data_IF_195734276277
#
_entry.id   IF_195734276277
#
_cell.length_a   1.000
_cell.length_b   1.000
_cell.length_c   1.000
_cell.angle_alpha   90.00
_cell.angle_beta   90.00
_cell.angle_gamma   90.00
#
_symmetry.space_group_name_H-M   'P 1'
#
loop_
_entity.id
_entity.type
_entity.pdbx_description
1 polymer ?
#
# COMPACT_ATOMS: atom_id res chain seq x y z
N UNK A 1 -1.04 45.18 -25.77
CA UNK A 1 -1.41 44.16 -24.79
C UNK A 1 -1.95 43.07 -26.04
N UNK A 2 -1.82 43.03 -27.09
CA UNK A 2 -2.28 41.83 -28.15
C UNK A 2 -1.42 40.90 -28.19
N UNK A 3 0.06 41.62 -27.94
CA UNK A 3 1.31 40.95 -28.70
C UNK A 3 1.68 40.11 -27.56
N UNK A 4 1.71 39.87 -26.33
CA UNK A 4 2.03 39.22 -25.30
C UNK A 4 1.32 37.80 -24.85
N UNK A 5 -0.24 37.87 -25.04
CA UNK A 5 -0.96 36.67 -25.14
C UNK A 5 -0.49 35.82 -26.38
N UNK A 6 -0.33 36.42 -27.69
CA UNK A 6 0.04 35.39 -28.96
C UNK A 6 1.44 34.56 -28.84
N UNK A 7 2.15 35.03 -27.92
CA UNK A 7 3.62 34.48 -27.67
C UNK A 7 2.90 33.25 -26.80
N UNK A 8 2.64 33.36 -25.11
CA UNK A 8 2.46 32.70 -24.29
C UNK A 8 1.55 31.40 -24.30
N UNK A 9 0.51 31.72 -25.83
CA UNK A 9 -0.19 30.64 -25.84
C UNK A 9 1.04 29.70 -27.33
N UNK A 10 1.60 30.46 -27.58
CA UNK A 10 2.46 29.42 -28.99
C UNK A 10 3.37 28.70 -28.30
N UNK A 11 4.16 29.02 -26.67
CA UNK A 11 4.94 28.06 -25.73
C UNK A 11 3.89 27.04 -25.59
N UNK A 12 2.83 27.48 -25.04
CA UNK A 12 2.32 26.46 -23.85
C UNK A 12 1.67 25.06 -24.93
N UNK A 13 1.31 25.47 -26.69
CA UNK A 13 1.21 24.59 -27.73
C UNK A 13 2.64 23.56 -28.10
N UNK A 14 3.59 24.76 -27.99
CA UNK A 14 4.98 23.56 -28.42
C UNK A 14 5.25 22.53 -27.26
N UNK A 15 4.99 22.73 -25.78
CA UNK A 15 5.42 22.54 -25.11
C UNK A 15 4.19 20.75 -24.90
N UNK A 16 3.53 20.98 -24.79
CA UNK A 16 1.84 20.09 -25.58
C UNK A 16 2.60 18.98 -26.61
N UNK A 17 3.03 19.55 -27.21
CA UNK A 17 3.37 18.72 -28.98
C UNK A 17 4.66 18.06 -28.49
N UNK A 18 6.22 18.40 -27.63
CA UNK A 18 7.00 18.24 -27.96
C UNK A 18 6.72 16.83 -26.22
N UNK A 19 5.82 17.27 -25.68
CA UNK A 19 5.83 16.33 -24.42
C UNK A 19 4.68 14.54 -24.62
N UNK A 20 4.23 14.95 -25.81
CA UNK A 20 3.17 14.15 -26.75
C UNK A 20 3.69 13.06 -27.47
N UNK A 21 4.58 14.11 -28.52
CA UNK A 21 6.11 13.10 -29.04
C UNK A 21 6.87 12.75 -28.09
N UNK A 22 7.69 12.78 -27.43
CA UNK A 22 8.51 12.17 -26.13
C UNK A 22 7.91 10.72 -25.67
N UNK A 23 6.12 11.24 -25.63
CA UNK A 23 5.68 9.94 -24.87
C UNK A 23 5.48 8.54 -26.18
N UNK A 24 5.08 9.00 -27.06
CA UNK A 24 4.91 8.08 -28.06
C UNK A 24 5.92 7.73 -28.66
N UNK A 25 7.14 7.96 -28.21
CA UNK A 25 8.65 7.34 -28.27
C UNK A 25 8.31 6.25 -27.51
N UNK A 26 8.48 6.60 -26.05
CA UNK A 26 8.25 5.24 -25.38
C UNK A 26 7.37 4.50 -25.38
N UNK A 27 6.37 4.96 -26.46
CA UNK A 27 5.32 3.43 -26.31
C UNK A 27 5.71 2.88 -27.62
N UNK A 28 6.42 3.48 -28.82
CA UNK A 28 6.95 2.59 -29.67
C UNK A 28 7.92 1.59 -29.29
N UNK A 29 9.13 2.25 -28.37
CA UNK A 29 10.06 1.61 -28.18
C UNK A 29 9.54 0.48 -27.06
N UNK A 30 8.61 0.54 -26.09
CA UNK A 30 7.62 -0.65 -25.21
C UNK A 30 7.40 -2.08 -26.05
N UNK A 31 7.45 -1.61 -27.08
CA UNK A 31 6.25 -3.09 -28.67
C UNK A 31 7.41 -4.00 -28.08
N UNK A 32 6.95 -5.37 -27.60
CA UNK A 32 7.39 -6.15 -27.84
C UNK A 32 8.18 -6.62 -26.44
N UNK A 33 7.85 -5.61 -25.51
CA UNK A 33 8.78 -5.60 -23.94
C UNK A 33 8.03 -6.72 -23.26
N UNK A 34 8.52 -7.57 -22.27
CA UNK A 34 8.41 -8.43 -21.23
C UNK A 34 8.95 -7.24 -19.86
N UNK A 35 8.03 -6.77 -18.99
CA UNK A 35 7.79 -6.38 -18.05
C UNK A 35 7.72 -7.15 -16.51
N UNK A 36 8.70 -7.77 -15.94
CA UNK A 36 8.73 -8.32 -14.44
C UNK A 36 8.64 -7.46 -13.35
N UNK A 37 7.64 -7.71 -13.28
CA UNK A 37 6.66 -6.86 -12.31
C UNK A 37 6.59 -7.42 -10.88
N UNK A 38 7.44 -7.21 -9.57
CA UNK A 38 7.51 -7.55 -8.51
C UNK A 38 6.41 -7.39 -8.05
N UNK A 39 5.43 -7.93 -7.49
CA UNK A 39 4.39 -7.57 -6.69
C UNK A 39 3.72 -8.34 -5.61
N UNK A 40 3.09 -8.03 -4.98
CA UNK A 40 2.56 -8.74 -3.55
C UNK A 40 1.55 -10.08 -4.26
N UNK A 41 1.80 -11.14 -4.11
CA UNK A 41 0.75 -12.30 -4.56
C UNK A 41 0.08 -13.17 -3.47
N UNK A 42 -0.23 -12.54 -2.56
CA UNK A 42 -0.74 -13.28 -1.85
C UNK A 42 -2.95 -13.20 -1.46
N UNK A 43 -3.54 -12.56 -2.73
CA UNK A 43 -4.46 -12.55 -3.01
C UNK A 43 -4.77 -12.59 -4.37
N UNK A 44 -5.80 -13.74 -4.84
CA UNK A 44 -6.77 -13.91 -5.64
C UNK A 44 -7.29 -13.18 -6.45
N UNK A 45 -7.89 -11.93 -6.10
CA UNK A 45 -8.66 -11.00 -6.69
C UNK A 45 -7.59 -10.03 -7.52
N UNK A 46 -6.29 -9.80 -6.49
CA UNK A 46 -5.06 -9.29 -6.70
C UNK A 46 -4.27 -9.88 -8.40
N UNK A 47 -4.21 -11.12 -8.23
CA UNK A 47 -3.56 -11.43 -9.00
C UNK A 47 -4.44 -12.12 -10.31
N UNK A 48 -6.06 -11.97 -10.33
CA UNK A 48 -7.08 -11.97 -11.13
C UNK A 48 -6.74 -10.42 -12.25
N UNK A 49 -6.81 -9.37 -11.68
CA UNK A 49 -6.39 -8.16 -11.74
C UNK A 49 -5.70 -7.78 -12.94
N UNK A 50 -3.88 -7.92 -12.16
CA UNK A 50 -3.02 -8.33 -12.48
C UNK A 50 -2.91 -9.08 -14.26
N UNK A 51 -3.44 -10.22 -14.04
CA UNK A 51 -3.42 -10.66 -15.63
C UNK A 51 -4.50 -10.52 -16.34
N UNK A 52 -5.47 -9.88 -16.02
CA UNK A 52 -6.46 -8.93 -16.78
C UNK A 52 -5.70 -7.41 -17.39
N UNK A 53 -4.85 -7.00 -16.29
CA UNK A 53 -3.68 -6.10 -16.81
C UNK A 53 -3.10 -6.43 -17.97
N UNK A 54 -2.27 -7.22 -17.56
CA UNK A 54 -1.47 -7.78 -18.47
C UNK A 54 -2.25 -8.22 -20.04
N UNK A 55 -3.11 -8.74 -20.17
CA UNK A 55 -4.09 -8.76 -21.33
C UNK A 55 -4.32 -7.66 -22.04
N UNK A 56 -4.61 -6.21 -21.26
CA UNK A 56 -5.31 -5.65 -22.45
C UNK A 56 -3.81 -4.94 -22.64
N UNK A 57 -2.75 -4.86 -21.47
CA UNK A 57 -1.45 -4.09 -22.32
C UNK A 57 -1.14 -4.86 -23.44
N UNK A 58 -0.98 -5.87 -23.85
CA UNK A 58 -0.52 -6.82 -24.89
C UNK A 58 -1.39 -6.54 -25.85
N UNK A 59 -2.79 -6.44 -25.76
CA UNK A 59 -3.77 -5.40 -26.68
C UNK A 59 -3.69 -4.70 -27.73
N UNK A 60 -3.67 -3.66 -26.11
CA UNK A 60 -2.89 -1.90 -26.82
C UNK A 60 -1.90 -1.76 -26.94
N UNK A 61 -0.62 -2.00 -26.06
CA UNK A 61 0.24 -1.78 -26.18
C UNK A 61 1.92 -2.85 -26.93
N UNK A 62 1.55 -3.93 -27.27
CA UNK A 62 2.33 -5.12 -27.60
C UNK A 62 3.23 -5.14 -25.98
N UNK A 63 2.59 -4.92 -24.97
CA UNK A 63 3.88 -5.16 -23.39
C UNK A 63 3.01 -6.17 -22.80
N UNK A 64 3.71 -7.30 -22.73
CA UNK A 64 3.50 -8.45 -21.69
C UNK A 64 3.98 -8.05 -20.32
N UNK A 65 3.29 -7.97 -19.40
CA UNK A 65 3.12 -7.43 -17.98
C UNK A 65 3.37 -9.29 -16.87
N UNK A 66 4.43 -9.48 -16.64
CA UNK A 66 4.48 -10.65 -16.23
C UNK A 66 4.75 -10.46 -14.10
N UNK A 67 3.79 -10.63 -13.90
CA UNK A 67 3.19 -11.01 -12.50
C UNK A 67 4.45 -11.83 -11.54
N UNK A 68 5.70 -11.43 -10.74
CA UNK A 68 6.74 -12.04 -9.58
C UNK A 68 5.92 -11.92 -8.58
N UNK A 69 5.18 -12.73 -8.40
CA UNK A 69 4.49 -13.06 -7.10
C UNK A 69 5.97 -13.27 -5.77
N UNK A 70 5.85 -12.07 -4.99
CA UNK A 70 6.57 -12.25 -3.94
C UNK A 70 5.90 -12.19 -2.52
N UNK A 71 5.95 -12.11 -0.89
CA UNK A 71 5.50 -12.37 -0.15
C UNK A 71 5.76 -11.09 1.09
N UNK A 72 6.71 -10.36 0.32
CA UNK A 72 6.92 -8.84 0.80
C UNK A 72 7.83 -8.31 -0.17
N UNK A 73 7.56 -6.78 -0.49
CA UNK A 73 8.58 -6.20 -1.37
C UNK A 73 9.94 -6.63 -0.90
N UNK A 74 10.13 -6.43 0.44
CA UNK A 74 11.62 -6.25 1.38
C UNK A 74 12.93 -7.42 0.75
N UNK A 75 12.18 -8.65 0.07
CA UNK A 75 12.99 -9.73 -1.33
C UNK A 75 13.54 -8.85 -1.72
N UNK A 76 12.87 -7.87 -2.70
CA UNK A 76 13.01 -7.81 -4.09
C UNK A 76 13.69 -6.36 -3.79
N UNK A 77 13.53 -5.51 -2.63
CA UNK A 77 14.49 -4.72 -2.39
C UNK A 77 15.92 -4.95 -1.69
N UNK A 78 16.68 -6.23 -1.00
CA UNK A 78 17.21 -6.84 -1.00
C UNK A 78 18.08 -6.99 -1.98
N UNK A 79 17.00 -8.08 -2.87
CA UNK A 79 17.69 -8.58 -4.43
C UNK A 79 18.65 -7.54 -5.47
N UNK A 80 17.25 -6.35 -5.40
CA UNK A 80 18.44 -4.96 -6.22
C UNK A 80 19.45 -4.45 -4.98
N UNK A 81 19.87 -4.56 -4.26
CA UNK A 81 20.37 -4.31 -2.94
C UNK A 81 22.42 -4.61 -3.38
N UNK A 82 21.65 -6.05 -3.70
CA UNK A 82 22.82 -7.34 -3.86
C UNK A 82 23.09 -6.84 -5.52
N UNK A 83 21.81 -6.59 -6.85
CA UNK A 83 22.74 -6.04 -8.00
C UNK A 83 23.51 -5.08 -7.97
N UNK A 84 23.27 -3.81 -7.29
CA UNK A 84 23.68 -2.98 -7.21
C UNK A 84 25.58 -3.02 -6.51
N UNK A 85 25.54 -3.96 -5.56
CA UNK A 85 26.75 -4.27 -5.16
C UNK A 85 27.59 -5.06 -5.73
N UNK A 86 27.00 -5.67 -6.59
CA UNK A 86 27.56 -6.97 -7.79
C UNK A 86 28.08 -5.16 -9.35
N UNK A 87 27.58 -4.45 -9.19
CA UNK A 87 27.83 -3.61 -10.36
C UNK A 87 26.92 -3.68 -11.30
N UNK A 88 25.90 -4.28 -11.24
CA UNK A 88 24.97 -5.03 -12.26
C UNK A 88 24.01 -3.78 -12.53
N UNK A 89 24.50 -2.28 -13.06
CA UNK A 89 23.70 -1.17 -13.42
C UNK A 89 22.71 -0.97 -14.85
N UNK A 90 22.75 -2.29 -15.42
CA UNK A 90 22.06 -2.72 -16.31
C UNK A 90 21.68 -4.20 -16.56
N UNK A 91 20.23 -4.05 -17.33
CA UNK A 91 19.79 -5.61 -17.07
C UNK A 91 19.07 -6.58 -16.49
N UNK A 92 18.91 -5.35 -15.56
CA UNK A 92 18.19 -6.07 -14.30
C UNK A 92 17.28 -6.92 -14.15
N UNK A 93 17.34 -7.63 -13.08
CA UNK A 93 16.10 -9.16 -13.23
C UNK A 93 14.98 -8.29 -12.45
N UNK A 94 14.55 -7.12 -12.38
CA UNK A 94 13.19 -6.88 -11.97
C UNK A 94 13.14 -5.30 -13.46
N UNK A 95 11.58 -4.78 -13.55
CA UNK A 95 11.41 -3.64 -14.19
C UNK A 95 10.42 -3.42 -13.53
N UNK A 96 9.44 -3.57 -12.32
CA UNK A 96 9.00 -3.06 -11.86
C UNK A 96 8.39 -3.17 -10.56
N UNK A 97 7.94 -2.49 -9.66
CA UNK A 97 8.07 -3.06 -8.30
C UNK A 97 6.22 -1.73 -7.64
N UNK A 98 5.96 -2.93 -7.08
CA UNK A 98 4.56 -2.56 -5.92
C UNK A 98 5.34 -2.28 -5.10
N UNK A 99 5.62 -1.00 -4.45
CA UNK A 99 6.23 -0.01 -3.21
C UNK A 99 5.58 0.80 -2.35
N UNK A 100 5.57 0.88 -1.42
CA UNK A 100 5.61 2.29 -0.17
C UNK A 100 6.61 1.43 1.30
N UNK A 101 6.62 2.81 1.64
CA UNK A 101 6.82 3.05 2.98
C UNK A 101 8.63 2.49 3.16
N UNK A 102 9.36 1.98 3.83
CA UNK A 102 11.04 2.06 4.02
C UNK A 102 11.16 1.44 2.96
N UNK A 103 10.44 0.89 2.06
CA UNK A 103 11.26 0.39 1.11
C UNK A 103 11.45 0.95 0.44
N UNK A 104 10.31 2.03 -0.01
CA UNK A 104 10.74 3.37 -0.87
C UNK A 104 11.92 4.52 -0.48
N UNK A 105 11.76 4.48 0.57
CA UNK A 105 13.27 5.23 1.29
C UNK A 105 14.31 4.55 1.30
N UNK A 106 14.56 3.24 1.62
CA UNK A 106 15.68 2.41 1.53
C UNK A 106 16.18 2.09 0.00
N UNK A 107 14.95 2.20 -1.11
CA UNK A 107 15.39 1.79 -2.68
C UNK A 107 16.03 3.36 -3.37
N UNK A 108 15.45 4.49 -3.10
CA UNK A 108 16.09 6.18 -2.58
C UNK A 108 17.03 6.18 -2.54
N UNK A 109 17.39 6.29 -0.61
CA UNK A 109 18.72 6.16 -0.24
C UNK A 109 19.76 5.69 -0.91
N UNK A 110 19.53 4.33 -1.93
CA UNK A 110 20.65 3.51 -2.26
C UNK A 110 21.00 4.15 -3.56
N UNK A 111 20.07 5.12 -4.37
CA UNK A 111 20.01 5.12 -5.75
C UNK A 111 19.13 3.93 -6.75
N UNK A 112 18.23 3.32 -6.31
CA UNK A 112 17.85 2.04 -7.00
C UNK A 112 16.48 2.49 -7.67
N UNK A 113 16.59 3.48 -7.89
CA UNK A 113 15.26 3.91 -8.83
C UNK A 113 15.76 4.65 -9.77
N UNK A 114 14.80 4.53 -10.71
CA UNK A 114 14.56 5.32 -12.43
C UNK A 114 13.69 6.43 -12.19
N UNK A 115 13.92 7.59 -12.82
CA UNK A 115 13.24 8.97 -12.75
C UNK A 115 13.89 10.14 -12.84
N UNK A 116 13.54 11.23 -12.39
CA UNK A 116 11.79 11.15 -12.09
C UNK A 116 11.57 10.46 -13.76
N UNK A 117 10.08 10.02 -13.54
CA UNK A 117 9.33 9.97 -14.57
C UNK A 117 7.76 9.94 -14.77
N UNK A 118 7.39 10.46 -13.19
CA UNK A 118 5.76 10.14 -12.79
C UNK A 118 5.06 11.55 -13.83
N UNK A 119 5.41 12.52 -13.67
CA UNK A 119 4.74 13.77 -14.62
C UNK A 119 4.92 13.64 -15.73
N UNK A 120 5.88 12.86 -16.20
CA UNK A 120 5.65 12.52 -17.97
C UNK A 120 4.69 11.67 -18.35
N UNK A 121 3.63 10.81 -17.62
CA UNK A 121 2.68 9.74 -17.91
C UNK A 121 1.21 10.46 -18.05
N UNK A 122 0.73 10.20 -19.55
CA UNK A 122 -0.52 10.83 -19.96
C UNK A 122 -1.43 10.59 -18.24
N UNK A 123 -1.36 9.39 -17.89
CA UNK A 123 -2.58 9.50 -16.87
C UNK A 123 -2.37 9.88 -15.78
N UNK A 124 -1.41 10.86 -15.60
CA UNK A 124 -1.52 11.85 -14.19
C UNK A 124 -1.83 12.61 -14.12
N UNK A 125 -2.44 13.62 -15.10
CA UNK A 125 -3.60 14.64 -15.21
C UNK A 125 -4.71 14.00 -14.27
N UNK A 126 -4.93 13.14 -14.49
CA UNK A 126 -6.03 12.05 -13.46
C UNK A 126 -6.27 12.20 -12.04
N UNK A 127 -4.84 11.74 -11.45
CA UNK A 127 -4.82 11.91 -10.41
C UNK A 127 -5.08 13.36 -9.69
N UNK A 128 -5.79 12.58 -7.68
CA UNK A 128 -6.52 13.46 -7.07
C UNK A 128 -5.14 14.05 -6.23
N UNK A 129 -4.72 15.25 -6.72
CA UNK A 129 -3.86 16.28 -5.94
C UNK A 129 -4.14 16.06 -4.67
N UNK A 130 -5.90 15.86 -4.13
CA UNK A 130 -5.82 16.54 -2.75
C UNK A 130 -5.49 15.09 -1.72
N UNK A 131 -4.90 14.22 -2.45
CA UNK A 131 -4.19 13.08 -1.89
C UNK A 131 -2.78 13.18 -1.51
N UNK A 132 -2.26 12.45 -0.56
CA UNK A 132 -0.70 13.26 -0.23
C UNK A 132 -0.24 11.81 -0.99
N UNK A 133 -0.40 12.12 -2.64
CA UNK A 133 0.59 11.43 -3.91
C UNK A 133 1.83 12.01 -3.52
N UNK A 134 2.39 13.01 -3.43
CA UNK A 134 3.88 13.50 -3.66
C UNK A 134 4.54 13.17 -2.60
N UNK A 135 4.23 12.54 -1.45
CA UNK A 135 5.18 11.67 -0.36
C UNK A 135 4.55 9.92 0.05
N UNK A 136 5.46 9.28 0.23
CA UNK A 136 5.35 8.50 0.77
C UNK A 136 5.92 8.25 2.03
N UNK A 137 4.88 7.82 2.90
CA UNK A 137 5.30 7.81 4.82
C UNK A 137 6.21 8.80 5.42
N UNK A 138 5.88 10.14 4.95
CA UNK A 138 6.78 11.98 4.90
C UNK A 138 7.60 11.57 4.19
N UNK A 139 8.60 10.71 3.16
CA UNK A 139 9.46 10.61 2.55
C UNK A 139 8.88 11.60 0.90
N UNK A 140 9.68 12.40 0.67
CA UNK A 140 9.46 12.98 -0.62
C UNK A 140 9.20 11.92 -1.63
N UNK A 141 8.47 11.41 -2.58
CA UNK A 141 8.18 11.04 -3.97
C UNK A 141 9.39 11.47 -5.19
N UNK A 142 9.46 12.72 -5.26
CA UNK A 142 10.17 13.29 -6.04
C UNK A 142 10.06 13.04 -7.78
N UNK A 143 9.02 12.24 -7.42
CA UNK A 143 8.29 11.55 -9.39
C UNK A 143 8.95 10.41 -9.70
N UNK A 144 10.03 10.07 -8.08
CA UNK A 144 10.23 8.59 -8.34
C UNK A 144 9.22 6.96 -8.54
N UNK A 145 7.96 7.23 -8.09
CA UNK A 145 7.59 6.94 -7.96
C UNK A 145 5.92 6.76 -7.95
N UNK A 146 5.30 6.14 -9.05
CA UNK A 146 3.53 7.14 -9.45
C UNK A 146 2.62 5.85 -8.42
N UNK A 147 1.68 7.06 -7.58
CA UNK A 147 0.73 6.63 -6.82
C UNK A 147 -0.14 5.61 -7.58
N UNK A 148 -0.85 4.48 -6.90
CA UNK A 148 -1.40 3.20 -7.75
C UNK A 148 -2.84 3.31 -6.87
N UNK A 149 -3.01 3.46 -5.42
CA UNK A 149 -3.78 3.34 -4.74
C UNK A 149 -3.90 3.41 -3.12
N UNK A 150 -5.33 3.50 -2.63
CA UNK A 150 -5.01 4.11 -1.33
C UNK A 150 -5.46 2.88 -0.18
N UNK A 151 -4.19 2.38 0.85
CA UNK A 151 -4.41 1.66 1.66
C UNK A 151 -5.56 2.01 2.83
N UNK A 152 -5.88 1.43 4.05
CA UNK A 152 -6.17 1.90 4.87
C UNK A 152 -6.32 0.33 6.03
N UNK A 153 -6.00 0.39 7.57
CA UNK A 153 -5.58 -0.45 8.17
C UNK A 153 -7.06 -0.40 9.51
N UNK A 154 -7.89 -1.64 8.89
CA UNK A 154 -9.23 -1.56 9.45
C UNK A 154 -9.45 -2.94 9.60
N UNK A 155 -10.27 -2.69 10.31
CA UNK A 155 -10.65 -4.56 10.99
C UNK A 155 -12.01 -4.97 10.39
N UNK A 156 -12.03 -6.28 10.95
CA UNK A 156 -13.38 -6.88 10.42
C UNK A 156 -13.77 -7.99 11.35
N UNK A 157 -15.43 -7.82 11.41
CA UNK A 157 -15.93 -9.02 12.51
C UNK A 157 -16.83 -9.27 11.54
N UNK A 158 -17.51 -10.48 12.17
CA UNK A 158 -19.00 -11.09 12.18
C UNK A 158 -19.99 -10.22 12.95
N UNK A 159 -20.76 -9.57 12.49
CA UNK A 159 -22.14 -9.03 13.48
C UNK A 159 -22.89 -10.05 14.58
N UNK A 160 -23.13 -10.92 13.58
CA UNK A 160 -23.83 -11.85 14.65
C UNK A 160 -22.97 -12.92 15.46
N UNK A 161 -21.61 -12.82 15.69
CA UNK A 161 -20.72 -12.83 16.61
C UNK A 161 -20.87 -11.99 17.85
N UNK A 162 -20.18 -10.57 17.23
CA UNK A 162 -19.46 -9.46 17.70
C UNK A 162 -20.86 -8.42 17.16
N UNK A 163 -21.72 -7.89 18.08
CA UNK A 163 -22.38 -6.90 16.93
C UNK A 163 -22.13 -5.14 17.51
N UNK A 164 -21.15 -5.16 18.36
CA UNK A 164 -20.71 -3.87 18.78
C UNK A 164 -19.35 -4.44 19.21
N UNK A 165 -17.71 -4.08 18.16
CA UNK A 165 -16.85 -3.95 18.26
C UNK A 165 -16.21 -3.22 19.10
N UNK A 166 -15.05 -3.57 19.12
CA UNK A 166 -14.25 -2.05 19.92
C UNK A 166 -13.73 -1.30 19.41
N UNK A 167 -13.99 0.13 19.92
CA UNK A 167 -13.64 1.10 18.52
C UNK A 167 -12.58 2.39 19.22
N UNK A 168 -11.32 1.21 20.18
CA UNK A 168 -10.46 1.88 20.24
C UNK A 168 -9.63 1.19 21.04
N UNK A 169 -8.05 1.07 20.78
CA UNK A 169 -7.21 0.19 21.40
C UNK A 169 -7.31 -0.03 23.16
N UNK A 170 -8.25 0.96 23.74
CA UNK A 170 -8.32 0.53 25.05
C UNK A 170 -9.60 -0.55 25.29
N UNK A 171 -10.76 -0.44 24.27
CA UNK A 171 -11.74 -1.13 24.83
C UNK A 171 -11.47 -2.50 23.84
N UNK A 172 -10.23 -2.69 22.70
CA UNK A 172 -9.77 -3.61 22.34
C UNK A 172 -8.87 -4.65 23.43
N UNK A 173 -8.23 -3.63 24.66
CA UNK A 173 -7.58 -4.84 25.55
C UNK A 173 -9.12 -4.79 26.95
N UNK A 174 -10.13 -4.48 26.88
CA UNK A 174 -11.06 -4.21 27.25
C UNK A 174 -11.92 -5.73 27.03
N UNK A 175 -11.92 -6.16 25.69
CA UNK A 175 -12.80 -7.34 25.29
C UNK A 175 -11.86 -8.28 25.66
N UNK A 176 -10.68 -7.97 24.81
CA UNK A 176 -9.71 -8.95 25.23
C UNK A 176 -9.43 -9.57 26.61
N UNK A 177 -9.67 -9.25 27.67
CA UNK A 177 -9.93 -9.41 29.19
C UNK A 177 -11.16 -10.09 29.35
N UNK A 178 -12.13 -9.71 28.96
CA UNK A 178 -13.50 -10.42 29.04
C UNK A 178 -13.42 -11.54 28.45
N UNK A 179 -12.93 -11.57 26.89
CA UNK A 179 -13.26 -12.75 25.89
C UNK A 179 -11.74 -13.15 25.55
N UNK A 180 -10.61 -13.73 26.81
CA UNK A 180 -9.50 -14.24 25.99
C UNK A 180 -9.47 -15.58 24.98
N UNK A 181 -7.81 -14.86 24.49
CA UNK A 181 -7.98 -15.83 23.01
C UNK A 181 -8.92 -15.44 22.41
N UNK A 182 -9.18 -14.65 22.20
CA UNK A 182 -10.13 -14.10 20.98
C UNK A 182 -9.82 -13.46 19.97
N UNK A 183 -8.90 -12.42 20.39
CA UNK A 183 -8.14 -11.29 19.38
C UNK A 183 -6.64 -11.87 19.74
N UNK A 184 -5.85 -10.94 18.33
CA UNK A 184 -5.19 -10.85 17.62
C UNK A 184 -4.28 -9.90 16.71
N UNK A 185 -3.23 -10.02 16.50
CA UNK A 185 -2.65 -9.59 15.14
C UNK A 185 -1.42 -10.50 14.57
N UNK A 186 -1.48 -9.90 13.15
CA UNK A 186 -0.21 -10.37 12.91
C UNK A 186 1.28 -10.28 12.86
N UNK A 187 2.22 -11.51 13.34
CA UNK A 187 3.65 -11.22 13.98
C UNK A 187 4.21 -9.78 12.77
N UNK A 188 5.02 -8.95 13.96
CA UNK A 188 5.89 -8.13 12.85
C UNK A 188 7.00 -9.24 12.66
N UNK A 189 7.56 -8.86 11.22
CA UNK A 189 7.79 -7.79 10.69
C UNK A 189 7.06 -7.63 9.92
N UNK A 190 5.81 -8.91 9.43
CA UNK A 190 5.14 -8.67 8.44
C UNK A 190 4.07 -7.38 8.63
N UNK A 191 3.61 -6.68 7.37
CA UNK A 191 3.07 -5.64 7.54
C UNK A 191 1.64 -4.86 8.13
N UNK A 192 1.08 -5.90 8.39
CA UNK A 192 0.03 -5.87 9.14
C UNK A 192 -0.10 -5.62 10.36
N UNK A 193 0.79 -6.50 10.67
CA UNK A 193 1.69 -6.49 12.14
C UNK A 193 1.77 -5.28 12.67
N UNK A 194 3.05 -4.45 11.75
CA UNK A 194 3.43 -3.39 12.00
C UNK A 194 2.83 -2.48 12.19
N UNK A 195 1.74 -2.29 11.12
CA UNK A 195 0.82 -1.26 11.14
C UNK A 195 -0.53 -1.54 12.49
N UNK A 196 -0.14 -2.44 12.78
CA UNK A 196 -0.94 -2.49 14.01
C UNK A 196 -0.59 -1.71 15.21
N UNK A 197 0.89 -2.31 15.01
CA UNK A 197 1.80 -1.41 16.10
C UNK A 197 1.57 0.09 16.63
N UNK A 198 1.58 0.64 14.85
CA UNK A 198 1.77 2.12 14.68
C UNK A 198 0.37 2.68 14.79
N UNK A 199 -0.50 2.04 14.73
CA UNK A 199 -2.09 2.51 15.03
C UNK A 199 -2.39 2.41 16.29
N UNK A 200 -1.64 1.48 16.88
CA UNK A 200 -1.95 1.21 18.64
C UNK A 200 -1.09 2.67 19.31
N UNK A 201 -0.15 2.96 18.46
CA UNK A 201 1.07 3.74 19.18
C UNK A 201 0.52 4.98 19.21
N UNK A 202 -0.47 5.17 18.19
CA UNK A 202 -0.94 6.54 17.39
C UNK A 202 -1.36 7.28 18.47
N UNK A 203 -2.63 6.14 18.64
CA UNK A 203 -3.81 6.28 19.36
C UNK A 203 -3.50 6.52 21.03
N UNK A 204 -2.68 5.61 21.36
CA UNK A 204 -1.71 5.46 22.98
C UNK A 204 -0.98 6.59 23.61
N UNK A 205 -0.96 7.41 22.47
CA UNK A 205 -0.40 8.73 22.26
C UNK A 205 -0.80 9.78 22.14
N UNK A 206 -1.90 9.79 21.93
CA UNK A 206 -2.73 10.63 21.20
C UNK A 206 -2.04 11.61 20.16
N UNK A 207 -1.52 10.92 19.05
CA UNK A 207 -1.11 11.39 18.10
C UNK A 207 -0.05 12.27 18.60
N UNK A 208 0.75 11.61 19.21
CA UNK A 208 2.42 12.26 19.47
C UNK A 208 2.79 13.14 18.54
N UNK A 209 3.17 14.22 18.13
CA UNK A 209 3.89 15.26 17.17
C UNK A 209 5.64 14.72 17.37
N UNK A 210 5.74 13.84 18.06
CA UNK A 210 6.99 13.16 18.15
C UNK A 210 7.42 11.98 16.62
N UNK A 211 5.73 11.42 16.82
CA UNK A 211 5.66 10.60 16.17
C UNK A 211 6.05 10.99 14.24
N UNK A 212 6.24 12.29 13.79
CA UNK A 212 6.18 12.91 12.38
C UNK A 212 7.99 13.13 12.36
N UNK A 213 8.38 12.68 13.46
CA UNK A 213 10.28 12.89 13.56
C UNK A 213 10.85 11.57 13.58
N UNK A 214 12.47 11.76 12.46
CA UNK A 214 13.06 10.57 12.90
C UNK A 214 12.84 9.65 14.49
N UNK A 215 13.25 8.54 14.42
CA UNK A 215 13.67 8.05 15.76
C UNK A 215 14.94 8.12 16.42
N UNK A 216 15.65 8.56 15.94
CA UNK A 216 17.01 9.27 16.37
C UNK A 216 17.10 10.45 16.56
N UNK A 217 16.20 11.10 16.64
CA UNK A 217 15.68 13.09 17.03
C UNK A 217 14.48 13.22 18.29
N UNK A 218 14.42 11.72 19.03
CA UNK A 218 13.13 11.93 20.16
C UNK A 218 13.86 10.56 20.70
N UNK A 219 13.37 10.86 22.19
CA UNK A 219 13.42 9.66 23.02
C UNK A 219 12.15 8.89 22.48
N UNK A 220 12.64 7.54 22.26
CA UNK A 220 12.22 6.80 21.85
C UNK A 220 11.32 5.50 22.66
N UNK A 221 12.42 5.72 23.74
CA UNK A 221 11.75 5.09 24.76
C UNK A 221 10.66 5.25 25.65
N UNK A 222 10.69 6.45 25.79
CA UNK A 222 9.83 7.66 26.41
C UNK A 222 8.43 7.27 25.34
N UNK A 223 8.61 7.68 24.55
CA UNK A 223 7.24 8.00 23.33
C UNK A 223 6.51 6.41 22.62
N UNK A 224 7.68 5.47 23.18
CA UNK A 224 6.58 3.73 22.88
C UNK A 224 6.23 2.94 24.30
N UNK A 225 6.47 4.10 25.40
CA UNK A 225 6.25 3.40 26.54
C UNK A 225 4.64 3.33 26.54
N UNK A 226 3.84 3.75 26.52
CA UNK A 226 2.40 3.35 26.47
C UNK A 226 2.15 1.99 25.46
N UNK A 227 2.45 1.88 24.49
CA UNK A 227 2.62 0.56 23.40
C UNK A 227 2.72 -0.37 24.30
N UNK A 228 4.30 -0.46 24.76
CA UNK A 228 4.92 -1.57 25.26
C UNK A 228 4.29 -1.81 26.73
N UNK A 229 3.89 -1.11 27.73
CA UNK A 229 2.79 -1.35 28.59
C UNK A 229 1.38 -1.98 27.83
N UNK A 230 0.99 -1.34 27.22
CA UNK A 230 -0.59 -2.01 26.64
C UNK A 230 -0.21 -3.30 26.19
N UNK A 231 0.71 -3.89 25.62
CA UNK A 231 0.93 -4.89 24.56
C UNK A 231 1.39 -6.29 25.64
N UNK A 232 1.89 -5.36 26.52
CA UNK A 232 2.52 -6.59 28.17
C UNK A 232 0.82 -6.81 28.42
N UNK A 233 0.20 -6.12 28.67
CA UNK A 233 -1.22 -6.45 29.16
C UNK A 233 -1.67 -7.54 28.12
N UNK A 234 -1.99 -7.04 27.12
CA UNK A 234 -2.66 -7.35 25.71
C UNK A 234 -2.13 -8.74 25.45
N UNK A 235 -1.25 -9.59 25.75
CA UNK A 235 -0.59 -10.63 25.61
C UNK A 235 -0.63 -11.60 26.06
N UNK A 236 -1.09 -11.44 27.70
CA UNK A 236 -1.83 -12.39 28.93
C UNK A 236 -2.79 -12.93 28.04
N UNK A 237 -3.86 -11.99 27.37
CA UNK A 237 -5.22 -12.56 27.32
C UNK A 237 -5.12 -12.71 25.78
N UNK A 238 -4.08 -12.26 25.01
CA UNK A 238 -5.07 -12.50 23.24
C UNK A 238 -4.82 -13.64 23.30
N UNK A 239 -4.79 -14.22 21.57
CA UNK A 239 -5.18 -15.69 21.21
C UNK A 239 -3.64 -16.60 21.42
N UNK A 240 -3.69 -18.01 21.60
CA UNK A 240 -2.58 -18.21 22.61
C UNK A 240 -1.73 -17.69 23.53
N UNK A 241 -2.57 -16.84 24.43
CA UNK A 241 -1.75 -16.24 25.33
C UNK A 241 -0.57 -15.27 25.07
N UNK A 242 -0.66 -14.60 23.31
CA UNK A 242 0.78 -13.80 23.06
C UNK A 242 1.60 -14.53 23.10
N UNK A 243 1.50 -16.56 22.56
CA UNK A 243 3.31 -17.27 22.47
C UNK A 243 3.34 -17.03 20.82
N UNK A 244 1.76 -17.20 20.17
CA UNK A 244 2.22 -17.71 19.08
C UNK A 244 1.04 -15.95 18.41
N UNK A 245 0.99 -15.99 17.12
CA UNK A 245 0.86 -14.91 16.41
C UNK A 245 0.44 -15.11 14.81
N UNK A 246 -0.64 -14.96 14.27
CA UNK A 246 -0.80 -15.11 12.91
C UNK A 246 0.11 -14.74 12.34
N UNK A 247 0.47 -15.60 10.87
CA UNK A 247 1.37 -15.01 9.80
C UNK A 247 0.93 -13.86 9.00
N UNK A 248 -0.25 -13.49 9.04
CA UNK A 248 -0.68 -12.45 7.87
C UNK A 248 -2.17 -12.03 7.96
N UNK A 249 -2.83 -11.10 7.56
CA UNK A 249 -3.73 -10.62 7.41
C UNK A 249 -4.80 -11.72 6.81
N UNK A 250 -4.17 -12.70 5.75
CA UNK A 250 -5.45 -13.81 5.40
C UNK A 250 -5.63 -14.81 6.55
N UNK A 251 -4.64 -15.10 7.03
CA UNK A 251 -4.47 -16.17 8.31
C UNK A 251 -5.56 -15.24 9.13
N UNK A 252 -4.96 -14.24 10.13
CA UNK A 252 -6.43 -13.52 10.84
C UNK A 252 -8.18 -13.85 10.38
N UNK A 253 -8.21 -13.46 8.81
CA UNK A 253 -9.19 -14.05 8.28
C UNK A 253 -9.85 -15.46 8.35
N UNK A 254 -9.23 -16.03 7.96
CA UNK A 254 -8.95 -17.71 8.22
C UNK A 254 -9.97 -17.63 9.64
N UNK A 255 -8.84 -17.09 10.62
CA UNK A 255 -9.16 -17.44 12.11
C UNK A 255 -10.41 -17.08 12.59
N UNK A 256 -10.92 -15.94 12.11
CA UNK A 256 -12.59 -15.18 12.64
C UNK A 256 -13.25 -16.28 11.44
N UNK A 257 -13.34 -16.58 10.65
CA UNK A 257 -14.47 -17.80 9.54
C UNK A 257 -14.48 -18.82 10.57
N UNK A 258 -13.53 -19.24 11.44
CA UNK A 258 -13.19 -20.53 11.51
C UNK A 258 -13.95 -20.35 13.45
N UNK A 259 -14.27 -19.23 13.97
CA UNK A 259 -14.66 -18.98 14.83
C UNK A 259 -13.55 -18.86 16.01
N UNK A 260 -12.14 -18.91 15.99
CA UNK A 260 -10.84 -19.05 16.67
C UNK A 260 -10.52 -17.35 17.11
N UNK A 261 -10.85 -16.52 16.66
CA UNK A 261 -10.52 -14.98 16.21
C UNK A 261 -12.13 -14.46 16.39
N UNK A 262 -12.44 -13.09 17.20
CA UNK A 262 -13.82 -12.50 16.66
C UNK A 262 -13.47 -11.34 15.79
N UNK A 263 -11.81 -10.82 15.90
CA UNK A 263 -11.20 -9.60 15.02
C UNK A 263 -10.55 -10.04 13.75
N UNK A 264 -10.42 -9.67 12.88
CA UNK A 264 -9.34 -9.79 11.56
C UNK A 264 -8.97 -8.46 11.38
N UNK A 265 -7.85 -8.40 10.58
CA UNK A 265 -6.91 -7.30 10.04
C UNK A 265 -6.48 -7.09 8.60
N UNK A 266 -7.73 -6.23 7.80
CA UNK A 266 -6.50 -5.60 6.29
C UNK A 266 -6.06 -4.69 6.00
N UNK A 267 -5.43 -4.34 5.04
CA UNK A 267 -5.40 -2.95 4.74
C UNK A 267 -6.56 -2.34 3.58
N UNK A 268 -6.86 -3.09 3.22
CA UNK A 268 -8.00 -2.76 1.78
C UNK A 268 -9.93 -2.83 2.61
N UNK A 269 -10.42 -1.20 3.11
CA UNK A 269 -11.41 -1.20 3.03
C UNK A 269 -12.54 -1.84 2.81
N UNK A 270 -12.26 -1.60 1.66
CA UNK A 270 -13.45 -3.01 0.85
C UNK A 270 -13.35 -4.49 0.43
N UNK A 271 -12.60 -5.24 0.96
CA UNK A 271 -12.00 -6.12 0.80
C UNK A 271 -13.08 -7.53 1.36
N UNK A 272 -13.63 -7.20 2.51
CA UNK A 272 -14.98 -7.65 2.22
C UNK A 272 -15.84 -7.70 1.40
N UNK A 273 -16.15 -6.68 1.17
CA UNK A 273 -17.33 -6.68 -0.16
C UNK A 273 -16.83 -7.42 -1.55
N UNK A 274 -16.08 -7.87 -1.80
CA UNK A 274 -15.45 -8.49 -2.70
C UNK A 274 -15.20 -10.22 -2.38
N UNK A 275 -14.98 -10.45 -1.09
CA UNK A 275 -15.02 -11.40 -0.85
C UNK A 275 -16.64 -12.31 -0.93
N UNK A 276 -17.49 -11.06 -0.24
CA UNK A 276 -18.67 -11.77 -0.10
C UNK A 276 -19.94 -11.71 -1.68
N UNK A 277 -19.07 -10.94 -2.31
CA UNK A 277 -19.55 -10.99 -3.59
C UNK A 277 -19.33 -11.92 -4.42
N UNK A 278 -18.41 -12.61 -4.20
CA UNK A 278 -17.89 -13.78 -4.23
C UNK A 278 -18.15 -15.04 -3.92
N UNK A 279 -18.88 -15.36 -2.98
CA UNK A 279 -19.32 -16.50 -1.98
C UNK A 279 -18.53 -16.56 -0.83
N UNK A 280 -17.24 -15.92 -0.75
CA UNK A 280 -16.13 -16.42 0.18
C UNK A 280 -16.32 -16.16 1.83
N UNK A 281 -17.26 -14.86 1.69
CA UNK A 281 -17.45 -14.45 3.27
C UNK A 281 -18.98 -14.43 3.53
N UNK A 282 -19.59 -14.44 5.14
CA UNK A 282 -20.74 -14.41 5.13
C UNK A 282 -21.25 -12.93 5.01
N UNK A 283 -22.48 -12.41 4.54
CA UNK A 283 -22.84 -11.17 4.58
C UNK A 283 -23.20 -10.42 5.73
N UNK A 284 -22.63 -11.55 7.12
CA UNK A 284 -22.71 -10.92 8.59
C UNK A 284 -21.50 -10.28 8.84
N UNK A 285 -20.18 -10.52 7.77
CA UNK A 285 -19.12 -10.07 8.12
C UNK A 285 -19.04 -8.60 7.57
N UNK A 286 -18.78 -7.11 8.42
CA UNK A 286 -18.35 -6.12 8.45
C UNK A 286 -16.95 -5.62 8.55
N UNK A 287 -16.77 -4.30 7.98
CA UNK A 287 -15.58 -3.81 8.30
C UNK A 287 -15.69 -2.26 9.01
N UNK A 288 -14.62 -2.10 9.67
CA UNK A 288 -14.79 -1.13 10.71
C UNK A 288 -13.60 -0.45 10.68
N UNK A 289 -13.23 0.53 11.10
CA UNK A 289 -12.13 1.67 11.77
C UNK A 289 -11.86 2.05 13.63
N UNK A 290 -11.20 1.96 14.13
CA UNK A 290 -11.59 3.09 15.43
C UNK A 290 -11.93 4.42 15.17
N UNK A 291 -12.02 4.50 16.10
CA UNK A 291 -12.97 5.76 16.05
C UNK A 291 -11.78 7.15 16.20
N UNK A 292 -10.75 6.79 16.32
CA UNK A 292 -9.79 7.80 16.11
C UNK A 292 -9.26 7.95 14.34
N UNK A 293 -9.49 7.00 13.56
CA UNK A 293 -9.58 7.11 12.44
C UNK A 293 -8.55 5.53 11.81
N UNK A 294 -8.48 5.64 10.64
CA UNK A 294 -7.64 4.31 10.16
C UNK A 294 -6.03 4.66 9.73
N UNK A 295 -4.87 4.47 9.91
CA UNK A 295 -3.77 4.50 9.47
C UNK A 295 -3.59 4.48 8.05
N UNK A 296 -3.27 5.11 7.32
CA UNK A 296 -3.54 5.51 6.09
C UNK A 296 -2.60 5.60 5.10
N UNK A 297 -1.97 4.78 3.97
CA UNK A 297 -1.15 5.14 2.89
C UNK A 297 -1.65 5.60 1.38
N UNK A 298 -1.15 6.02 0.72
CA UNK A 298 -0.98 5.40 -1.11
C UNK A 298 0.23 4.13 -1.00
N UNK A 299 -0.39 2.94 -1.83
CA UNK A 299 1.13 2.23 -2.46
C UNK A 299 1.01 3.23 -3.72
N UNK A 300 2.50 2.38 -4.37
CA UNK A 300 3.14 3.04 -5.26
C UNK A 300 3.32 2.01 -6.18
N UNK A 301 4.07 1.89 -7.41
CA UNK A 301 4.69 1.89 -8.74
C UNK A 301 6.24 2.48 -9.05
N UNK A 302 6.88 1.62 -8.95
CA UNK A 302 8.22 2.34 -9.09
C UNK A 302 8.88 1.32 -10.33
N UNK A 303 9.99 2.02 -10.87
CA UNK A 303 10.70 1.39 -11.85
C UNK A 303 12.34 1.52 -10.94
N UNK A 304 13.18 -0.04 -11.18
CA UNK A 304 14.50 0.17 -10.89
C UNK A 304 15.15 0.81 -11.44
N UNK A 305 16.61 1.27 -11.23
CA UNK A 305 17.29 1.79 -11.57
C UNK A 305 18.03 1.49 -13.10
N UNK A 306 18.44 -0.14 -13.35
CA UNK A 306 19.15 -0.80 -13.70
C UNK A 306 17.27 -1.83 -14.81
N UNK A 307 16.61 -1.23 -14.60
CA UNK A 307 15.15 -2.24 -15.13
C UNK A 307 15.70 -2.52 -16.37
N UNK A 308 15.74 -3.62 -17.06
CA UNK A 308 15.74 -4.26 -18.45
C UNK A 308 14.45 -3.41 -19.59
N UNK A 309 13.82 -3.32 -19.14
CA UNK A 309 12.20 -2.53 -20.07
C UNK A 309 11.46 -1.63 -19.64
N UNK A 310 12.89 -0.25 -19.36
CA UNK A 310 12.15 0.68 -18.49
C UNK A 310 10.96 1.26 -19.44
N UNK A 311 11.22 1.40 -20.38
CA UNK A 311 10.01 2.28 -21.33
C UNK A 311 8.72 1.22 -21.34
N UNK A 312 8.83 -0.20 -21.07
CA UNK A 312 7.94 -1.18 -21.09
C UNK A 312 7.02 -1.27 -19.82
N UNK A 313 7.76 -0.55 -18.49
CA UNK A 313 7.52 -0.30 -17.54
C UNK A 313 6.92 0.76 -17.47
N UNK A 314 7.01 2.25 -17.95
CA UNK A 314 6.48 3.10 -17.80
C UNK A 314 4.79 2.84 -18.48
N UNK A 315 4.84 2.67 -19.71
CA UNK A 315 3.77 2.25 -20.62
C UNK A 315 2.79 1.16 -19.50
N UNK A 316 3.24 0.29 -19.00
CA UNK A 316 2.26 -0.48 -17.43
C UNK A 316 1.67 0.38 -16.70
N UNK A 317 2.99 1.32 -16.00
CA UNK A 317 2.30 2.35 -14.98
C UNK A 317 1.62 3.28 -15.40
N UNK A 318 1.49 3.56 -16.82
CA UNK A 318 0.75 4.68 -17.55
C UNK A 318 -0.44 4.07 -17.58
N UNK A 319 -0.72 2.99 -18.09
CA UNK A 319 -2.12 2.16 -18.16
C UNK A 319 -2.74 1.71 -16.91
N UNK A 320 -1.89 1.88 -15.65
CA UNK A 320 -2.46 1.27 -14.21
C UNK A 320 -3.23 2.10 -13.70
N UNK A 321 -2.49 3.26 -13.88
CA UNK A 321 -3.13 4.82 -13.66
C UNK A 321 -4.25 5.34 -14.52
N UNK A 322 -4.63 4.78 -15.42
CA UNK A 322 -5.34 4.92 -16.22
C UNK A 322 -6.65 5.11 -15.64
N UNK A 323 -8.16 5.81 -16.26
CA UNK A 323 -9.38 5.86 -15.46
C UNK A 323 -9.92 4.25 -15.99
N UNK A 324 -9.91 3.63 -16.99
CA UNK A 324 -10.03 2.27 -17.40
C UNK A 324 -9.83 1.31 -16.31
N UNK A 325 -8.62 1.40 -15.77
CA UNK A 325 -7.55 0.48 -14.98
C UNK A 325 -7.78 0.45 -13.70
N UNK A 326 -8.25 1.83 -12.90
CA UNK A 326 -8.22 1.95 -11.68
C UNK A 326 -10.15 2.32 -11.80
N UNK A 327 -10.40 2.28 -12.72
CA UNK A 327 -12.05 1.51 -12.13
C UNK A 327 -12.28 0.82 -12.02
N UNK A 328 -11.52 -0.55 -12.78
CA UNK A 328 -11.73 -1.96 -12.68
C UNK A 328 -10.66 -2.47 -11.75
N UNK A 329 -9.68 -1.21 -10.79
CA UNK A 329 -9.11 -1.91 -9.62
C UNK A 329 -10.38 -1.49 -8.19
N UNK A 330 -10.86 -0.53 -8.45
CA UNK A 330 -11.60 0.11 -7.76
C UNK A 330 -13.29 -0.73 -7.45
N UNK A 331 -13.55 -1.67 -8.59
CA UNK A 331 -14.66 -2.59 -8.77
C UNK A 331 -14.95 -3.05 -7.38
N UNK A 332 -15.56 -3.18 -6.79
CA UNK A 332 -15.88 -4.30 -5.01
C UNK A 332 -16.10 -5.70 -5.67
N UNK A 333 -16.56 -6.05 -7.02
CA UNK A 333 -16.75 -7.69 -7.08
C UNK A 333 -14.92 -7.86 -7.79
N UNK A 334 -14.25 -7.26 -8.03
CA UNK A 334 -13.13 -7.40 -8.87
C UNK A 334 -12.06 -7.18 -7.55
N UNK A 335 -11.45 -6.16 -6.45
CA UNK A 335 -10.48 -5.63 -5.44
C UNK A 335 -10.87 -5.20 -4.65
N UNK A 336 -11.92 -3.85 -5.35
CA UNK A 336 -11.99 -3.04 -4.71
C UNK A 336 -11.47 -1.98 -3.94
N UNK A 337 -10.12 -2.12 -4.04
CA UNK A 337 -8.31 -0.92 -3.77
C UNK A 337 -9.44 0.51 -3.83
N UNK A 338 -9.07 1.59 -3.18
CA UNK A 338 -9.69 2.22 -3.48
C UNK A 338 -8.75 3.48 -4.40
N UNK A 339 -9.04 4.18 -5.53
CA UNK A 339 -8.49 5.03 -6.48
C UNK A 339 -7.95 6.04 -6.13
N UNK A 340 -6.72 6.45 -6.96
CA UNK A 340 -5.67 7.57 -6.21
C UNK A 340 -6.41 8.62 -7.38
N UNK A 341 -7.59 8.64 -8.25
CA UNK A 341 -7.64 9.05 -9.22
C UNK A 341 -8.74 10.45 -8.80
N UNK A 342 -9.15 11.66 -9.51
CA UNK A 342 -10.71 12.10 -9.25
C UNK A 342 -11.67 11.13 -9.03
N UNK A 343 -12.91 11.25 -8.70
CA UNK A 343 -14.03 10.57 -8.69
C UNK A 343 -14.59 10.58 -9.87
N UNK A 344 -14.43 12.15 -10.43
CA UNK A 344 -15.07 12.37 -12.04
C UNK A 344 -14.67 11.67 -12.94
N UNK A 345 -13.88 10.66 -12.86
CA UNK A 345 -12.58 10.05 -14.05
C UNK A 345 -13.15 8.15 -13.82
N UNK A 346 -14.06 7.91 -12.35
CA UNK A 346 -13.56 6.64 -12.29
C UNK A 346 -15.24 6.33 -12.81
N UNK A 347 -15.64 4.77 -13.08
CA UNK A 347 -16.76 4.14 -13.24
C UNK A 347 -17.09 3.84 -12.83
N UNK A 348 -18.27 2.75 -12.66
CA UNK A 348 -19.15 1.50 -11.98
C UNK A 348 -18.99 1.86 -10.30
N UNK A 349 -19.06 0.75 -9.51
CA UNK A 349 -18.63 0.63 -8.64
C UNK A 349 -17.46 1.55 -7.35
N UNK A 350 -16.21 1.55 -8.42
CA UNK A 350 -15.40 2.02 -8.41
C UNK A 350 -15.75 3.50 -7.31
N UNK A 351 -16.76 4.59 -7.77
CA UNK A 351 -16.95 6.10 -7.33
C UNK A 351 -17.04 5.83 -5.87
N UNK A 352 -17.51 3.85 -5.23
CA UNK A 352 -18.07 3.91 -4.02
C UNK A 352 -17.35 3.44 -3.16
N UNK A 353 -16.45 3.07 -3.66
CA UNK A 353 -15.41 2.69 -3.19
C UNK A 353 -15.14 3.34 -1.63
N UNK A 354 -15.16 2.58 0.07
CA UNK A 354 -15.40 3.36 1.23
C UNK A 354 -13.91 3.31 1.71
N UNK A 355 -13.83 5.11 2.05
CA UNK A 355 -12.71 4.88 3.14
C UNK A 355 -13.15 5.92 4.52
N UNK A 356 -12.40 5.42 5.30
CA UNK A 356 -12.71 6.21 6.55
C UNK A 356 -11.64 7.29 6.99
N UNK A 357 -12.16 8.02 8.04
CA UNK A 357 -11.31 9.09 8.47
C UNK A 357 -9.91 8.90 8.34
N UNK A 358 -8.79 9.33 7.48
CA UNK A 358 -7.34 9.10 7.65
C UNK A 358 -6.47 10.04 9.06
N UNK A 359 -5.87 8.25 9.31
CA UNK A 359 -4.28 9.18 9.95
C UNK A 359 -3.38 8.75 9.40
N UNK A 360 -2.32 9.31 9.35
CA UNK A 360 -0.89 9.65 8.27
C UNK A 360 0.15 8.74 9.18
N UNK A 361 0.62 8.10 8.51
CA UNK A 361 1.98 6.88 8.37
C UNK A 361 2.85 7.74 9.85
N UNK A 362 3.67 7.30 10.76
CA UNK A 362 4.78 7.91 11.83
C UNK A 362 5.20 8.12 10.00
N UNK A 363 6.66 8.81 11.00
CA UNK A 363 8.08 8.93 9.95
C UNK A 363 8.74 7.40 9.74
N UNK A 364 9.07 6.91 8.67
CA UNK A 364 9.69 5.91 8.00
C UNK A 364 10.77 5.05 9.18
N UNK A 365 11.50 5.92 9.94
CA UNK A 365 12.20 5.49 11.06
C UNK A 365 11.47 4.62 11.95
N UNK A 366 10.35 4.83 12.08
CA UNK A 366 9.57 4.29 13.18
C UNK A 366 9.02 2.73 12.54
N UNK A 367 8.81 2.43 12.02
CA UNK A 367 9.03 0.52 11.42
C UNK A 367 10.09 -0.39 11.83
N UNK A 368 11.13 0.45 11.33
CA UNK A 368 12.29 -0.78 11.76
C UNK A 368 12.60 -0.75 13.14
N UNK A 369 12.35 0.21 13.80
CA UNK A 369 12.27 0.57 15.54
C UNK A 369 11.72 -0.13 16.22
N UNK A 370 10.30 -0.10 15.89
CA UNK A 370 8.92 -1.18 16.27
C UNK A 370 9.36 -2.34 16.27
N UNK A 371 9.63 -2.50 15.36
CA UNK A 371 9.81 -4.27 14.71
C UNK A 371 10.98 -4.93 15.11
N UNK A 372 12.44 -4.04 15.73
CA UNK A 372 13.28 -4.71 16.50
C UNK A 372 12.92 -4.80 17.74
N UNK A 373 12.23 -3.58 18.31
CA UNK A 373 11.87 -3.17 20.26
C UNK A 373 10.82 -4.71 19.96
N UNK A 374 9.99 -4.58 19.25
CA UNK A 374 9.24 -5.78 18.73
C UNK A 374 9.64 -7.44 19.37
N UNK A 375 10.36 -7.50 18.14
CA UNK A 375 11.21 -8.97 18.45
C UNK A 375 12.05 -8.80 19.57
N UNK A 376 12.83 -8.14 20.19
CA UNK A 376 13.51 -7.97 21.72
C UNK A 376 12.88 -8.31 22.66
N UNK A 377 11.52 -8.29 22.92
CA UNK A 377 10.18 -7.63 23.86
C UNK A 377 9.44 -9.55 23.98
N UNK A 378 9.13 -10.26 22.42
CA UNK A 378 8.24 -11.25 22.43
C UNK A 378 8.73 -11.91 21.59
N UNK A 379 9.85 -11.68 20.56
CA UNK A 379 10.52 -12.94 19.87
C UNK A 379 10.73 -14.18 19.99
N UNK A 380 10.80 -14.09 21.20
CA UNK A 380 11.32 -15.85 21.72
C UNK A 380 10.56 -16.35 21.65
#
# INVERSE_FOLDING_TARGET
MLRLNTVIFSLLLSFNSLAQESWQQTVEAAKGQTVYFHAWGGSQEINNYLRWADKELQKQYDVTLKHVKVADIAETTTRLLAEKAAGKDTSGSVDMVWINGENFKSMKNNQLLFGPFVERLPSWKYVDKTLPVDSDFSEPTEGLEAPWGVGQLVFIHDKMRLSNPPASFNEWLSYAKAYQNKLSYPRPPAFHGTSFLKAALIELTANDPALMKPTDQVDFNSVTAPLWRYLDEFHKVAWRQGKQFPASSAETLQLLDDGQLDLAITFNPNSVYSAQANGNLSETTLVYAMDGGALSNIHFLAIPWNANTPEGAQVAINFLLSPEAQSRKGDLMIWGDPSVLQNQYLSGSAKNTKLFKSLSEPHPSWQAALEAEWQNRYGN
#
